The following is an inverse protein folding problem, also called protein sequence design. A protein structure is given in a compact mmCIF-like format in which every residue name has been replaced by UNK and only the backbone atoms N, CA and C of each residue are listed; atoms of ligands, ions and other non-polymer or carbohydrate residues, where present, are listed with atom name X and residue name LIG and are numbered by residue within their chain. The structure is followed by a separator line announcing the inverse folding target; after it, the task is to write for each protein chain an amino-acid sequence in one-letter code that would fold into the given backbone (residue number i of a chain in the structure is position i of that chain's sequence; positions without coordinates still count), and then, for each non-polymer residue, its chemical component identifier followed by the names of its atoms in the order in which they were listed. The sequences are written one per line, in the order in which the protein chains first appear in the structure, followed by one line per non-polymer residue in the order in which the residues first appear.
data_IF_731944481465
#
_entry.id   IF_731944481465
#
_cell.length_a   1.000
_cell.length_b   1.000
_cell.length_c   1.000
_cell.angle_alpha   90.00
_cell.angle_beta   90.00
_cell.angle_gamma   90.00
#
_symmetry.space_group_name_H-M   'P 1'
#
loop_
_entity.id
_entity.type
_entity.pdbx_description
1 polymer ?
#
# COMPACT_ATOMS: atom_id res chain seq x y z
N UNK A 1 -7.29 6.35 46.65
CA UNK A 1 -8.44 6.61 45.86
C UNK A 1 -8.08 6.95 44.57
N UNK A 2 -8.32 5.79 43.68
CA UNK A 2 -8.27 5.82 42.43
C UNK A 2 -9.17 6.96 42.31
N UNK A 3 -9.26 8.21 41.58
CA UNK A 3 -10.14 8.58 41.04
C UNK A 3 -10.07 8.54 39.62
N UNK A 4 -11.37 7.88 39.50
CA UNK A 4 -11.66 7.52 38.29
C UNK A 4 -11.97 8.67 37.00
N UNK A 5 -11.46 8.22 35.72
CA UNK A 5 -11.68 9.52 34.98
C UNK A 5 -12.99 9.37 34.10
N UNK A 6 -14.14 8.66 35.08
CA UNK A 6 -15.48 8.41 34.29
C UNK A 6 -16.28 9.50 33.44
N UNK A 7 -16.01 11.16 33.95
CA UNK A 7 -16.38 12.60 33.46
C UNK A 7 -16.03 12.42 31.99
N UNK A 8 -14.95 12.06 32.02
CA UNK A 8 -14.81 12.19 29.81
C UNK A 8 -15.76 11.36 28.90
N UNK A 9 -15.89 10.29 29.77
CA UNK A 9 -16.69 9.22 28.79
C UNK A 9 -17.89 9.44 28.24
N UNK A 10 -18.80 10.29 29.18
CA UNK A 10 -20.10 10.44 28.66
C UNK A 10 -20.47 10.80 27.85
N UNK A 11 -19.91 11.87 26.62
CA UNK A 11 -19.59 12.05 25.16
C UNK A 11 -19.52 11.38 24.49
N UNK A 12 -18.31 10.55 24.81
CA UNK A 12 -17.93 9.33 24.11
C UNK A 12 -18.68 8.56 22.74
N UNK A 13 -19.43 8.97 21.79
CA UNK A 13 -19.95 8.37 20.80
C UNK A 13 -19.32 8.09 19.39
N UNK A 14 -19.63 6.79 19.26
CA UNK A 14 -19.34 5.56 18.34
C UNK A 14 -20.15 5.24 17.12
N UNK A 15 -20.76 5.82 16.71
CA UNK A 15 -21.83 5.35 16.02
C UNK A 15 -21.21 4.54 15.05
N UNK A 16 -21.49 3.19 14.85
CA UNK A 16 -21.67 1.91 13.98
C UNK A 16 -22.02 2.01 12.66
N UNK A 17 -21.60 2.77 11.25
CA UNK A 17 -22.43 2.87 9.96
C UNK A 17 -22.55 1.42 9.44
N UNK A 18 -23.44 1.02 9.35
CA UNK A 18 -23.83 -0.24 8.15
C UNK A 18 -23.01 0.28 6.74
N UNK A 19 -21.72 -0.75 6.52
CA UNK A 19 -20.70 -0.21 5.13
C UNK A 19 -21.22 -0.87 4.39
N UNK A 20 -21.73 -0.40 2.94
CA UNK A 20 -22.25 -1.45 2.03
C UNK A 20 -21.05 -1.34 0.17
N UNK A 21 -20.94 -2.21 -0.07
CA UNK A 21 -20.10 -2.05 -1.87
C UNK A 21 -20.86 -2.77 -2.66
N UNK A 22 -22.04 -2.01 -3.49
CA UNK A 22 -22.77 -2.32 -4.32
C UNK A 22 -23.59 -3.03 -3.56
N UNK A 23 -24.41 -4.75 -3.45
CA UNK A 23 -25.14 -5.30 -2.64
C UNK A 23 -24.72 -5.99 -1.39
N UNK A 24 -22.94 -5.68 -1.35
CA UNK A 24 -22.64 -6.48 0.06
C UNK A 24 -22.42 -5.89 0.41
N UNK A 25 -23.01 -6.41 2.04
CA UNK A 25 -21.97 -5.47 3.08
C UNK A 25 -20.52 -6.19 3.54
N UNK A 26 -19.98 -5.27 4.09
CA UNK A 26 -18.50 -5.03 4.39
C UNK A 26 -18.79 -5.32 5.92
N UNK A 27 -17.14 -6.02 6.29
CA UNK A 27 -17.11 -6.23 7.69
C UNK A 27 -16.25 -5.56 8.38
N UNK A 28 -16.66 -4.82 9.30
CA UNK A 28 -15.31 -4.04 10.34
C UNK A 28 -14.06 -5.17 10.35
N UNK A 29 -12.95 -4.49 10.40
CA UNK A 29 -11.45 -5.18 10.41
C UNK A 29 -10.85 -6.05 9.88
N UNK A 30 -12.23 -6.38 8.41
CA UNK A 30 -11.92 -7.28 7.45
C UNK A 30 -11.66 -6.07 5.99
N UNK A 31 -12.78 -5.53 5.63
CA UNK A 31 -12.81 -4.77 4.58
C UNK A 31 -12.82 -3.38 4.68
N UNK A 32 -12.82 -2.91 5.93
CA UNK A 32 -13.17 -1.76 6.17
C UNK A 32 -12.59 -1.09 7.81
N UNK A 33 -12.06 -0.11 8.15
CA UNK A 33 -12.22 0.10 9.38
C UNK A 33 -12.67 1.90 9.88
N UNK A 34 -12.87 2.11 10.85
CA UNK A 34 -13.42 3.23 11.30
C UNK A 34 -12.45 3.78 12.05
N UNK A 35 -12.39 5.46 11.87
CA UNK A 35 -11.62 6.53 12.79
C UNK A 35 -12.73 7.50 13.24
N UNK A 36 -12.58 7.76 14.16
CA UNK A 36 -13.48 8.97 14.52
C UNK A 36 -12.66 10.38 15.19
N UNK A 37 -13.56 11.20 14.84
CA UNK A 37 -13.04 12.72 15.18
C UNK A 37 -14.03 13.25 15.84
N UNK A 38 -13.64 14.24 16.64
CA UNK A 38 -14.08 14.92 17.51
C UNK A 38 -15.72 14.16 17.94
N UNK A 39 -15.55 13.07 18.80
CA UNK A 39 -16.42 12.53 18.91
C UNK A 39 -16.69 12.37 20.70
N UNK A 40 -15.86 13.59 21.60
CA UNK A 40 -15.82 13.02 23.03
C UNK A 40 -16.62 14.79 23.55
N UNK A 41 -17.15 15.47 22.44
CA UNK A 41 -17.51 16.55 22.82
C UNK A 41 -19.02 16.91 22.57
N UNK A 42 -20.00 17.43 23.06
CA UNK A 42 -21.09 18.01 22.69
C UNK A 42 -20.71 19.00 20.99
N UNK A 43 -21.38 18.93 20.47
CA UNK A 43 -21.24 19.36 18.98
C UNK A 43 -20.88 18.33 17.62
N UNK A 44 -20.40 18.64 16.54
CA UNK A 44 -20.45 17.62 15.25
C UNK A 44 -19.50 16.71 15.72
N UNK A 45 -19.39 15.32 15.57
CA UNK A 45 -18.29 14.24 15.12
C UNK A 45 -18.13 13.79 14.32
N UNK A 46 -17.43 13.34 13.98
CA UNK A 46 -16.94 12.51 12.39
C UNK A 46 -16.75 11.02 12.43
N UNK A 47 -17.02 10.12 11.76
CA UNK A 47 -16.90 9.09 11.57
C UNK A 47 -16.01 9.18 9.99
N UNK A 48 -14.96 8.62 9.77
CA UNK A 48 -14.37 8.38 8.67
C UNK A 48 -14.11 6.61 8.28
N UNK A 49 -14.65 6.05 7.43
CA UNK A 49 -14.93 4.68 7.02
C UNK A 49 -13.76 4.76 5.85
N UNK A 50 -12.31 4.15 6.43
CA UNK A 50 -11.25 3.52 5.17
C UNK A 50 -11.40 1.98 5.01
N UNK A 51 -11.55 1.73 3.57
CA UNK A 51 -11.69 0.64 2.92
C UNK A 51 -10.38 -0.26 3.05
N UNK A 52 -10.10 -1.01 3.52
CA UNK A 52 -8.99 -2.15 3.72
C UNK A 52 -9.00 -3.54 2.98
N UNK A 53 -7.76 -3.99 2.71
CA UNK A 53 -7.88 -5.40 1.66
C UNK A 53 -8.34 -5.44 0.31
N UNK A 54 -9.48 -5.70 -0.12
CA UNK A 54 -9.98 -5.18 -1.78
C UNK A 54 -10.59 -3.75 -1.10
N UNK A 55 -10.75 -3.28 -0.97
CA UNK A 55 -11.17 -1.69 -1.14
C UNK A 55 -10.59 -0.70 -0.82
N UNK A 56 -10.67 0.35 -1.32
CA UNK A 56 -9.16 1.17 -1.52
C UNK A 56 -10.09 2.81 -1.30
N UNK A 57 -10.97 3.07 -0.85
CA UNK A 57 -11.85 4.33 -0.62
C UNK A 57 -11.84 4.41 0.71
N UNK A 58 -12.52 6.23 0.86
CA UNK A 58 -12.56 6.54 2.35
C UNK A 58 -13.28 7.35 2.36
N UNK A 59 -14.23 7.73 2.57
CA UNK A 59 -15.61 8.28 3.20
C UNK A 59 -15.97 9.18 4.65
N UNK A 60 -16.27 10.31 4.65
CA UNK A 60 -16.01 10.97 6.26
C UNK A 60 -17.98 10.96 5.91
N UNK A 61 -18.39 10.64 7.25
CA UNK A 61 -19.43 10.91 7.82
C UNK A 61 -19.67 11.79 8.65
N UNK A 62 -20.70 12.92 9.18
CA UNK A 62 -20.97 13.38 10.51
C UNK A 62 -21.80 12.88 11.03
N UNK A 63 -21.79 13.39 12.70
CA UNK A 63 -23.18 13.01 12.98
C UNK A 63 -22.80 14.03 14.76
N UNK A 64 -24.35 14.37 14.98
CA UNK A 64 -24.49 15.46 15.95
C UNK A 64 -24.03 14.36 17.27
N UNK A 65 -23.61 15.27 18.29
CA UNK A 65 -23.77 14.66 19.85
C UNK A 65 -24.50 15.89 20.51
N UNK A 66 -25.66 15.48 21.72
CA UNK A 66 -26.03 16.22 21.99
C UNK A 66 -25.88 15.95 23.62
N UNK A 67 -25.90 16.32 24.23
CA UNK A 67 -25.98 16.96 25.91
C UNK A 67 -27.02 15.65 26.25
N UNK A 68 -26.26 14.50 27.32
CA UNK A 68 -27.97 13.84 27.89
C UNK A 68 -28.96 14.36 28.45
N UNK A 69 -30.09 14.46 28.50
CA UNK A 69 -31.53 14.99 28.92
C UNK A 69 -30.62 15.40 30.56
N UNK A 70 -30.82 16.65 31.09
CA UNK A 70 -31.09 16.29 32.51
C UNK A 70 -31.55 15.25 33.03
N UNK A 71 -30.71 14.39 34.01
CA UNK A 71 -32.00 13.10 34.81
C UNK A 71 -32.33 13.81 35.96
N UNK A 72 -33.45 13.96 36.21
CA UNK A 72 -34.17 14.45 37.41
C UNK A 72 -34.24 14.02 38.16
N UNK A 73 -33.38 14.66 39.00
CA UNK A 73 -32.80 14.48 40.73
C UNK A 73 -33.67 14.55 41.15
N UNK A 74 -34.33 12.73 41.85
CA UNK A 74 -35.35 12.47 43.26
C UNK A 74 -34.95 13.90 43.95
N UNK A 75 -35.82 14.39 44.29
CA UNK A 75 -35.99 15.00 45.45
C UNK A 75 -36.33 14.52 46.77
N UNK A 76 -34.80 15.08 47.77
CA UNK A 76 -34.40 14.11 48.94
C UNK A 76 -36.15 13.94 49.61
N UNK A 77 -36.44 13.05 50.68
CA UNK A 77 -36.98 13.10 51.44
C UNK A 77 -36.65 13.28 52.67
N UNK A 78 -37.11 14.21 53.50
CA UNK A 78 -37.00 14.82 54.97
C UNK A 78 -36.64 14.04 55.42
N UNK A 79 -35.08 13.73 56.12
CA UNK A 79 -34.61 12.85 57.20
C UNK A 79 -35.02 13.82 58.17
N UNK A 80 -35.65 12.91 59.42
CA UNK A 80 -35.77 13.46 60.79
C UNK A 80 -34.52 13.77 61.40
N UNK A 81 -34.15 15.10 61.89
CA UNK A 81 -32.85 15.01 62.77
C UNK A 81 -33.25 14.73 64.23
N UNK A 82 -31.92 13.24 64.37
CA UNK A 82 -32.21 13.34 65.99
C UNK A 82 -31.63 14.12 66.90
N UNK A 83 -32.16 14.35 67.94
CA UNK A 83 -31.75 15.30 68.99
C UNK A 83 -30.50 14.89 69.91
N UNK A 84 -29.29 16.08 69.84
CA UNK A 84 -28.39 15.45 70.68
C UNK A 84 -28.61 15.06 71.74
N UNK A 85 -27.96 14.05 72.14
CA UNK A 85 -27.48 13.64 73.99
C UNK A 85 -26.56 14.44 74.20
N UNK A 86 -26.24 15.16 75.44
CA UNK A 86 -24.98 15.45 75.91
C UNK A 86 -24.02 14.31 76.68
N UNK A 87 -22.64 14.81 75.93
CA UNK A 87 -21.68 13.88 75.96
C UNK A 87 -20.72 15.11 77.03
N UNK A 88 -19.98 14.17 78.02
CA UNK A 88 -18.86 14.54 79.17
C UNK A 88 -17.78 14.93 78.52
N UNK A 89 -17.11 15.99 79.00
CA UNK A 89 -15.70 16.61 78.40
C UNK A 89 -15.02 15.72 78.88
N UNK A 90 -13.60 15.32 78.73
CA UNK A 90 -12.56 14.18 78.91
C UNK A 90 -11.56 15.96 79.24
N UNK A 91 -10.78 15.91 80.33
CA UNK A 91 -9.90 16.67 81.02
C UNK A 91 -8.86 16.25 79.90
N UNK A 92 -7.88 17.07 79.43
CA UNK A 92 -6.46 16.71 78.44
C UNK A 92 -5.12 16.45 79.36
N UNK A 93 -4.21 15.79 79.00
CA UNK A 93 -3.28 15.42 79.48
C UNK A 93 -2.25 16.08 78.35
N UNK A 94 -1.35 16.83 78.66
CA UNK A 94 0.01 17.50 77.62
C UNK A 94 0.52 16.22 77.23
N UNK A 95 0.76 16.46 76.16
CA UNK A 95 1.76 15.10 75.40
C UNK A 95 2.53 16.12 74.26
N UNK A 96 3.91 15.67 74.85
CA UNK A 96 4.87 16.72 74.29
C UNK A 96 5.43 16.28 72.40
N UNK A 97 5.39 17.21 72.24
CA UNK A 97 5.61 17.71 70.60
C UNK A 97 6.53 17.28 69.92
N UNK A 98 6.51 16.18 68.82
CA UNK A 98 7.24 15.80 68.64
C UNK A 98 8.22 16.61 67.34
N UNK A 99 9.84 16.89 67.79
CA UNK A 99 10.09 17.57 66.81
C UNK A 99 10.73 17.39 64.89
N UNK A 100 10.17 17.67 64.17
CA UNK A 100 10.04 17.95 62.61
C UNK A 100 11.36 17.04 61.94
N UNK A 101 11.32 16.17 61.62
CA UNK A 101 12.59 15.83 60.82
C UNK A 101 12.93 16.09 59.35
N UNK A 102 13.57 17.40 58.82
CA UNK A 102 13.45 17.82 57.49
C UNK A 102 13.09 16.53 56.46
N UNK A 103 12.36 16.54 55.95
CA UNK A 103 11.63 15.87 54.85
C UNK A 103 12.27 16.60 53.94
N UNK A 104 13.31 15.93 52.80
CA UNK A 104 13.78 16.07 51.73
C UNK A 104 12.51 15.61 50.72
N UNK A 105 12.18 16.73 50.47
CA UNK A 105 11.26 16.49 49.02
C UNK A 105 12.24 16.40 47.69
N UNK A 106 11.83 15.45 47.30
CA UNK A 106 12.85 14.95 46.00
C UNK A 106 12.04 16.21 44.73
N UNK A 107 13.09 16.98 43.92
CA UNK A 107 13.02 17.91 43.35
C UNK A 107 11.90 17.17 42.37
N UNK A 108 11.00 17.65 41.21
CA UNK A 108 10.03 17.64 40.51
C UNK A 108 11.09 17.14 39.28
N UNK A 109 10.58 16.25 39.14
CA UNK A 109 11.40 15.33 37.86
C UNK A 109 10.70 15.97 36.94
N UNK A 110 11.68 16.61 35.52
CA UNK A 110 11.25 17.27 34.61
C UNK A 110 10.25 16.56 33.73
N UNK A 111 8.90 17.06 33.65
CA UNK A 111 7.95 16.76 33.17
C UNK A 111 8.22 16.53 31.45
N UNK A 112 8.57 15.35 31.18
CA UNK A 112 8.76 15.20 29.64
C UNK A 112 7.63 15.50 28.72
N UNK A 113 7.76 16.53 27.89
CA UNK A 113 6.94 16.95 26.79
C UNK A 113 6.27 15.69 26.45
N UNK A 114 4.93 15.39 26.06
CA UNK A 114 4.68 14.48 25.72
C UNK A 114 4.50 14.23 24.03
N UNK A 115 5.19 12.98 23.80
CA UNK A 115 5.76 13.19 22.25
C UNK A 115 4.75 13.00 21.40
N UNK A 116 4.76 14.06 20.18
CA UNK A 116 3.91 14.53 19.70
C UNK A 116 3.09 13.26 19.49
N UNK A 117 1.42 12.99 19.43
CA UNK A 117 0.43 12.18 18.87
C UNK A 117 0.88 12.07 17.76
N UNK A 118 0.52 11.19 16.94
CA UNK A 118 0.77 10.97 15.40
C UNK A 118 -0.76 10.49 15.15
N UNK A 119 -0.89 11.01 14.52
CA UNK A 119 -2.71 10.87 14.22
C UNK A 119 -2.83 10.38 12.73
N UNK A 120 -2.11 10.96 11.85
CA UNK A 120 -2.23 10.71 10.65
C UNK A 120 -0.73 10.23 9.36
N UNK A 121 -1.01 9.29 8.64
CA UNK A 121 0.21 9.07 7.72
C UNK A 121 -0.05 9.25 6.63
N UNK A 122 1.18 9.71 5.80
CA UNK A 122 0.98 10.43 4.20
C UNK A 122 0.96 9.45 3.39
N UNK A 123 -0.13 9.12 2.21
CA UNK A 123 0.23 8.07 1.43
C UNK A 123 1.96 8.29 0.94
N UNK A 124 2.26 7.06 0.49
CA UNK A 124 3.50 6.66 -0.46
C UNK A 124 3.58 7.02 -1.80
N UNK A 125 4.41 7.20 -2.09
CA UNK A 125 4.74 7.89 -3.82
C UNK A 125 5.01 6.06 -4.09
N UNK A 126 4.66 5.27 -5.22
CA UNK A 126 5.24 4.10 -5.85
C UNK A 126 5.50 4.47 -6.78
N UNK A 127 6.43 3.77 -7.83
CA UNK A 127 7.20 3.91 -8.80
C UNK A 127 7.49 2.06 -8.75
N UNK A 128 7.12 1.62 -10.26
CA UNK A 128 7.54 0.16 -11.08
C UNK A 128 7.98 0.29 -12.28
N UNK A 129 8.42 -1.07 -12.15
CA UNK A 129 9.56 -1.36 -13.41
C UNK A 129 9.19 -3.14 -13.82
N UNK A 130 9.03 -3.35 -14.86
CA UNK A 130 8.63 -4.70 -14.77
C UNK A 130 9.78 -5.58 -16.70
N UNK A 131 10.24 -6.83 -15.40
CA UNK A 131 11.17 -7.49 -16.98
C UNK A 131 10.18 -8.84 -17.21
N UNK A 132 10.28 -9.77 -17.97
CA UNK A 132 9.83 -10.59 -18.28
C UNK A 132 9.12 -11.62 -17.16
N UNK A 133 9.65 -11.53 -16.22
CA UNK A 133 9.47 -12.47 -14.77
C UNK A 133 9.40 -11.65 -13.46
N UNK A 134 9.52 -10.82 -13.81
CA UNK A 134 9.48 -9.96 -12.46
C UNK A 134 8.90 -8.38 -11.99
N UNK A 135 8.41 -7.81 -11.50
CA UNK A 135 8.31 -6.14 -11.07
C UNK A 135 8.65 -5.93 -9.74
N UNK A 136 9.46 -4.86 -10.88
CA UNK A 136 10.42 -4.41 -9.00
C UNK A 136 9.71 -2.78 -8.97
N UNK A 137 9.52 -2.93 -7.57
CA UNK A 137 8.30 -1.38 -6.62
C UNK A 137 9.46 -1.07 -6.28
N UNK A 138 9.18 0.17 -6.29
CA UNK A 138 10.10 1.29 -5.34
C UNK A 138 9.13 2.69 -4.75
N UNK A 139 9.69 2.66 -3.29
CA UNK A 139 8.40 3.76 -2.58
C UNK A 139 9.12 4.91 -2.07
N UNK A 140 8.93 6.19 -1.84
CA UNK A 140 9.58 6.94 -0.34
C UNK A 140 9.41 6.18 0.68
N UNK A 141 10.01 6.73 1.76
CA UNK A 141 10.24 6.50 3.18
C UNK A 141 8.57 7.44 3.89
N UNK A 142 7.64 6.80 4.47
CA UNK A 142 6.78 8.01 5.46
C UNK A 142 7.41 7.99 6.84
N UNK A 143 7.38 8.85 7.21
CA UNK A 143 7.86 9.43 8.82
C UNK A 143 6.69 8.58 9.21
N UNK A 144 7.13 8.38 10.74
CA UNK A 144 6.23 7.64 11.65
C UNK A 144 5.97 5.96 10.94
N UNK A 145 5.39 5.44 9.53
CA UNK A 145 5.33 4.43 9.79
C UNK A 145 5.98 3.29 10.08
N UNK A 146 5.54 1.92 10.60
CA UNK A 146 6.09 1.04 11.11
C UNK A 146 5.63 -0.16 10.08
N UNK A 147 5.14 -0.06 9.13
CA UNK A 147 4.81 -1.25 8.07
C UNK A 147 3.99 -0.44 6.48
N UNK A 148 4.59 -1.29 5.38
CA UNK A 148 3.98 -1.22 4.21
C UNK A 148 3.04 -2.44 4.22
N UNK A 149 1.73 -1.60 3.25
CA UNK A 149 1.01 -2.67 2.83
C UNK A 149 0.79 -3.03 1.39
N UNK A 150 1.67 -3.74 0.91
CA UNK A 150 1.36 -4.36 -0.89
C UNK A 150 0.67 -4.73 -0.99
N UNK A 151 -0.69 -4.24 -2.20
CA UNK A 151 -1.76 -5.06 -3.17
C UNK A 151 -1.28 -5.16 -4.65
N UNK A 152 -1.86 -5.94 -4.87
CA UNK A 152 -1.62 -5.95 -6.71
C UNK A 152 -2.84 -6.74 -7.15
N UNK A 153 -3.43 -5.55 -8.41
CA UNK A 153 -4.46 -6.65 -9.06
C UNK A 153 -3.57 -6.97 -10.40
N UNK A 154 -4.43 -7.98 -11.21
CA UNK A 154 -4.09 -8.53 -12.24
C UNK A 154 -4.95 -8.74 -13.10
N UNK A 155 -4.76 -7.82 -14.36
CA UNK A 155 -5.69 -7.54 -15.35
C UNK A 155 -7.05 -6.39 -14.97
N UNK A 156 -7.98 -6.84 -15.21
CA UNK A 156 -9.23 -6.38 -14.49
C UNK A 156 -9.85 -6.92 -13.10
N UNK A 157 -9.21 -7.66 -12.38
CA UNK A 157 -9.47 -8.37 -11.33
C UNK A 157 -9.81 -7.23 -10.25
N UNK A 158 -10.04 -7.70 -8.63
CA UNK A 158 -9.26 -7.02 -7.90
C UNK A 158 -7.89 -6.66 -6.91
N UNK A 159 -7.64 -5.83 -6.32
CA UNK A 159 -6.77 -5.68 -5.42
C UNK A 159 -6.41 -6.45 -4.48
N UNK A 160 -5.80 -7.33 -3.93
CA UNK A 160 -5.15 -8.19 -3.35
C UNK A 160 -4.31 -8.26 -2.41
N UNK A 161 -4.13 -8.04 -1.24
CA UNK A 161 -2.90 -7.76 -0.81
C UNK A 161 -2.02 -9.29 -0.70
N UNK A 162 -0.47 -8.65 -0.88
CA UNK A 162 0.74 -9.66 -1.65
C UNK A 162 1.84 -9.75 -0.50
N UNK A 163 1.95 -8.76 0.18
CA UNK A 163 2.63 -8.55 1.36
C UNK A 163 2.26 -7.25 2.06
N UNK A 164 3.44 -7.58 3.58
CA UNK A 164 3.43 -6.74 4.52
C UNK A 164 5.02 -6.65 4.50
N UNK A 165 5.40 -5.48 4.89
CA UNK A 165 6.86 -5.38 4.55
C UNK A 165 7.25 -3.73 5.85
N UNK A 166 8.64 -4.30 6.69
CA UNK A 166 8.77 -3.07 7.69
C UNK A 166 9.09 -1.59 7.13
N UNK A 167 9.37 -0.75 7.94
CA UNK A 167 9.48 0.71 8.07
C UNK A 167 10.52 0.43 6.99
N UNK A 168 11.89 0.00 7.11
CA UNK A 168 12.94 0.02 6.39
C UNK A 168 13.17 -0.32 4.95
N UNK A 169 12.16 -1.21 4.76
CA UNK A 169 11.86 -1.81 3.15
C UNK A 169 11.61 -0.39 2.51
N UNK A 170 12.07 0.13 1.16
CA UNK A 170 11.43 1.13 0.30
C UNK A 170 11.53 0.18 -1.08
N UNK A 171 11.80 -0.64 -1.38
CA UNK A 171 11.33 -1.59 -2.40
C UNK A 171 11.07 -3.32 -2.26
N UNK A 172 10.54 -3.70 -3.39
CA UNK A 172 9.76 -5.18 -3.30
C UNK A 172 9.63 -5.67 -4.66
N UNK A 173 10.53 -7.28 -4.91
CA UNK A 173 10.56 -7.92 -6.14
C UNK A 173 9.31 -8.84 -6.37
N UNK A 174 8.36 -8.39 -6.92
CA UNK A 174 7.26 -9.29 -7.00
C UNK A 174 7.81 -10.33 -8.33
N UNK A 175 7.93 -11.24 -8.30
CA UNK A 175 8.22 -12.85 -9.06
C UNK A 175 6.79 -13.54 -9.50
N UNK A 176 5.88 -13.43 -8.44
CA UNK A 176 4.34 -14.03 -8.93
C UNK A 176 4.05 -13.10 -9.89
N UNK A 177 4.59 -13.28 -11.48
CA UNK A 177 4.08 -12.57 -12.27
C UNK A 177 4.25 -13.40 -13.62
N UNK A 178 3.47 -13.40 -14.41
CA UNK A 178 3.04 -14.42 -16.12
C UNK A 178 3.15 -12.86 -17.07
N UNK A 179 4.27 -13.05 -17.53
CA UNK A 179 4.20 -12.04 -19.06
C UNK A 179 2.93 -12.35 -19.91
N UNK A 180 2.97 -10.94 -20.53
CA UNK A 180 1.52 -10.59 -20.98
C UNK A 180 0.39 -10.37 -19.86
N UNK A 181 0.48 -10.30 -18.89
CA UNK A 181 -0.61 -9.91 -18.29
C UNK A 181 -0.49 -8.53 -18.08
N UNK A 182 -1.67 -7.77 -17.55
CA UNK A 182 -1.38 -6.24 -16.49
C UNK A 182 -1.35 -6.32 -15.41
N UNK A 183 -0.42 -5.56 -14.50
CA UNK A 183 -0.37 -5.97 -13.17
C UNK A 183 -0.36 -4.37 -12.61
N UNK A 184 -1.71 -3.84 -11.35
CA UNK A 184 -1.41 -2.79 -11.17
C UNK A 184 -1.23 -3.05 -9.70
N UNK A 185 -0.65 -1.56 -8.55
CA UNK A 185 0.45 -1.98 -7.81
C UNK A 185 -0.38 -0.64 -6.78
N UNK A 186 -0.66 -1.06 -5.94
CA UNK A 186 -0.86 0.06 -4.69
C UNK A 186 -0.51 -0.16 -3.60
N UNK A 187 0.05 1.04 -2.48
CA UNK A 187 0.59 0.68 -1.05
C UNK A 187 0.34 1.42 0.07
N UNK A 188 -0.01 1.25 1.16
CA UNK A 188 -0.35 1.88 1.60
C UNK A 188 0.50 2.03 3.01
N UNK A 189 0.74 3.15 3.93
CA UNK A 189 1.83 2.93 5.13
C UNK A 189 0.73 2.43 6.12
N UNK A 190 1.41 1.74 7.44
CA UNK A 190 0.57 1.56 8.53
C UNK A 190 1.80 1.93 10.16
N UNK A 191 0.92 2.24 10.94
CA UNK A 191 1.38 2.41 12.42
C UNK A 191 0.65 1.48 13.42
N UNK A 192 0.67 0.42 14.71
CA UNK A 192 0.47 0.44 15.74
C UNK A 192 0.40 1.18 16.36
N UNK A 193 -0.58 1.16 17.03
CA UNK A 193 -0.57 2.28 18.29
C UNK A 193 -1.68 1.44 19.42
N UNK A 194 -1.40 2.21 20.81
CA UNK A 194 -2.18 1.72 22.33
C UNK A 194 -3.78 1.14 21.41
N UNK A 195 -4.48 2.70 20.51
CA UNK A 195 -5.72 2.21 20.50
C UNK A 195 -6.11 1.66 19.02
N UNK A 196 -5.27 0.97 18.58
CA UNK A 196 -5.03 0.08 17.03
C UNK A 196 -4.32 0.75 16.05
N UNK A 197 -4.91 0.30 14.64
CA UNK A 197 -3.60 0.76 13.66
C UNK A 197 -4.38 1.96 13.12
N UNK A 198 -3.26 2.76 12.85
CA UNK A 198 -3.40 4.23 11.67
C UNK A 198 -2.83 3.57 10.38
N UNK A 199 -3.77 3.51 9.58
CA UNK A 199 -3.06 3.94 7.77
C UNK A 199 -2.95 5.07 7.30
N UNK A 200 -2.20 5.45 6.12
CA UNK A 200 -2.07 6.20 5.00
C UNK A 200 -3.18 6.45 4.15
N UNK A 201 -3.38 7.03 3.49
CA UNK A 201 -4.23 6.99 2.67
C UNK A 201 -3.73 5.93 1.37
N UNK A 202 -4.19 5.10 0.56
CA UNK A 202 -3.45 4.27 -0.51
C UNK A 202 -2.59 5.28 -1.36
N UNK A 203 -1.39 4.54 -2.36
CA UNK A 203 -0.83 5.60 -3.52
C UNK A 203 -1.60 5.67 -4.15
N UNK A 204 -1.36 6.12 -6.03
CA UNK A 204 -1.87 6.40 -7.17
C UNK A 204 -1.40 5.00 -7.50
N UNK A 205 -2.20 4.37 -8.00
CA UNK A 205 -2.05 3.08 -8.44
C UNK A 205 -0.71 3.29 -9.88
N UNK A 206 0.32 2.41 -9.78
CA UNK A 206 0.96 2.21 -10.96
C UNK A 206 0.92 0.79 -11.68
N UNK A 207 1.40 0.79 -12.32
CA UNK A 207 0.74 -0.04 -13.66
C UNK A 207 1.96 -0.43 -14.97
N UNK A 208 2.39 -1.96 -14.42
CA UNK A 208 2.96 -2.76 -15.52
C UNK A 208 2.47 -3.52 -16.41
N UNK A 209 2.97 -4.11 -17.48
CA UNK A 209 3.05 -4.94 -18.43
C UNK A 209 4.69 -5.79 -18.49
N UNK A 210 5.07 -6.91 -17.99
CA UNK A 210 5.92 -7.70 -18.20
C UNK A 210 5.96 -8.42 -19.19
N UNK A 211 7.15 -7.59 -20.01
CA UNK A 211 7.22 -8.30 -21.38
C UNK A 211 8.68 -8.52 -21.82
N UNK A 212 9.43 -9.51 -22.87
CA UNK A 212 10.45 -9.70 -23.10
C UNK A 212 11.66 -7.83 -23.71
N UNK A 213 12.32 -8.02 -23.52
CA UNK A 213 13.11 -7.08 -24.36
C UNK A 213 12.97 -6.96 -25.26
N UNK A 214 13.13 -5.67 -25.72
CA UNK A 214 13.35 -5.08 -27.58
C UNK A 214 14.57 -5.52 -28.02
N UNK A 215 14.89 -6.87 -28.95
CA UNK A 215 16.56 -7.22 -29.48
C UNK A 215 16.91 -5.30 -30.17
N UNK A 216 18.33 -5.55 -30.19
CA UNK A 216 18.89 -4.95 -30.78
C UNK A 216 19.99 -5.80 -32.24
N UNK A 217 19.80 -5.41 -32.98
CA UNK A 217 19.77 -6.25 -34.33
C UNK A 217 21.26 -5.65 -35.01
N UNK A 218 22.05 -6.08 -35.56
CA UNK A 218 23.18 -5.95 -36.81
C UNK A 218 23.07 -6.63 -37.73
N UNK A 219 23.03 -6.56 -39.13
CA UNK A 219 23.39 -6.71 -40.28
C UNK A 219 24.90 -6.21 -41.01
N UNK A 220 24.92 -7.66 -41.45
CA UNK A 220 26.09 -8.16 -42.33
C UNK A 220 25.98 -8.17 -43.74
N UNK A 221 26.11 -7.97 -44.41
CA UNK A 221 26.01 -7.51 -46.33
C UNK A 221 27.46 -8.40 -46.63
N UNK A 222 27.22 -9.60 -47.36
CA UNK A 222 28.45 -10.21 -48.12
C UNK A 222 28.28 -10.60 -49.33
N UNK A 223 28.93 -10.75 -50.91
CA UNK A 223 28.01 -11.29 -51.36
C UNK A 223 27.32 -12.65 -52.05
N UNK A 224 26.50 -12.37 -52.41
CA UNK A 224 25.10 -13.24 -52.34
C UNK A 224 24.82 -13.80 -50.85
N UNK A 225 24.76 -13.17 -49.96
CA UNK A 225 24.28 -13.65 -48.40
C UNK A 225 24.31 -12.20 -47.29
N UNK A 226 23.44 -12.58 -46.46
CA UNK A 226 23.18 -11.50 -45.43
C UNK A 226 23.13 -11.67 -44.28
N UNK A 227 23.71 -12.06 -42.97
CA UNK A 227 23.85 -12.47 -41.59
C UNK A 227 23.01 -11.26 -40.93
N UNK A 228 21.94 -11.63 -40.34
CA UNK A 228 21.28 -10.98 -39.12
C UNK A 228 21.88 -11.54 -37.79
N UNK A 229 22.53 -10.96 -37.02
CA UNK A 229 23.03 -10.99 -35.99
C UNK A 229 22.30 -10.41 -34.29
N UNK A 230 22.32 -10.76 -33.45
CA UNK A 230 21.47 -10.44 -32.36
C UNK A 230 22.35 -11.02 -30.72
N UNK A 231 21.83 -9.90 -30.01
CA UNK A 231 21.89 -10.30 -28.38
C UNK A 231 20.60 -11.20 -27.65
N UNK A 232 21.13 -12.33 -27.55
CA UNK A 232 20.34 -13.23 -26.56
C UNK A 232 19.61 -12.55 -25.66
N UNK A 233 18.64 -12.65 -25.37
CA UNK A 233 17.18 -12.02 -24.84
C UNK A 233 16.34 -13.03 -23.71
N UNK A 234 17.08 -12.27 -22.55
CA UNK A 234 16.91 -13.13 -21.57
C UNK A 234 15.06 -13.76 -21.39
N UNK A 235 15.03 -14.64 -21.05
CA UNK A 235 13.53 -15.42 -20.86
C UNK A 235 12.69 -15.67 -22.39
N UNK A 236 13.25 -15.69 -23.74
CA UNK A 236 12.47 -15.54 -25.00
C UNK A 236 12.93 -17.22 -24.67
N UNK A 237 12.13 -17.81 -25.66
CA UNK A 237 11.97 -19.21 -25.87
C UNK A 237 12.64 -19.38 -27.31
N UNK A 238 12.36 -18.60 -28.35
CA UNK A 238 13.28 -18.33 -29.85
C UNK A 238 12.59 -17.33 -30.09
N UNK A 239 12.72 -16.79 -31.30
CA UNK A 239 12.44 -15.78 -32.70
C UNK A 239 12.14 -15.69 -33.74
N UNK A 240 11.54 -15.03 -34.37
CA UNK A 240 10.56 -15.07 -35.40
C UNK A 240 11.28 -14.12 -36.21
N UNK A 241 11.87 -14.03 -37.42
CA UNK A 241 12.19 -13.18 -38.41
C UNK A 241 11.82 -12.81 -39.33
N UNK A 242 11.05 -11.50 -39.62
CA UNK A 242 11.09 -11.30 -40.54
C UNK A 242 11.57 -10.53 -41.93
N UNK A 243 11.51 -10.52 -42.89
CA UNK A 243 11.85 -10.38 -44.06
C UNK A 243 10.63 -9.65 -44.99
N UNK A 244 11.17 -8.20 -45.36
CA UNK A 244 10.71 -7.21 -46.65
C UNK A 244 12.01 -7.31 -47.66
N UNK A 245 11.10 -7.33 -48.61
CA UNK A 245 11.80 -7.55 -50.02
C UNK A 245 11.90 -5.86 -50.82
N UNK A 246 12.44 -4.86 -51.42
CA UNK A 246 12.08 -3.86 -51.81
C UNK A 246 11.48 -3.11 -50.65
N UNK A 247 10.01 -2.90 -51.79
CA UNK A 247 9.01 -2.01 -51.48
C UNK A 247 7.65 -2.76 -50.78
N UNK A 248 7.83 -4.13 -51.15
CA UNK A 248 6.86 -5.01 -50.08
C UNK A 248 6.68 -5.34 -49.09
N UNK A 249 5.59 -6.12 -48.42
CA UNK A 249 5.57 -6.03 -46.85
C UNK A 249 5.89 -7.13 -46.23
N UNK A 250 6.36 -7.02 -44.49
CA UNK A 250 7.14 -7.46 -43.81
C UNK A 250 6.73 -8.97 -43.96
N UNK A 251 7.18 -10.57 -44.53
CA UNK A 251 6.50 -11.96 -44.05
C UNK A 251 7.68 -12.82 -43.49
N UNK A 252 6.98 -13.81 -42.04
CA UNK A 252 7.45 -13.91 -41.69
C UNK A 252 8.53 -15.28 -42.00
N UNK A 253 9.82 -15.17 -42.28
CA UNK A 253 10.56 -16.12 -43.08
C UNK A 253 11.24 -17.11 -42.00
N UNK A 254 11.29 -16.85 -40.98
CA UNK A 254 12.13 -17.84 -40.35
C UNK A 254 11.21 -18.00 -38.46
N UNK A 255 11.68 -18.58 -37.66
CA UNK A 255 11.26 -19.13 -36.54
C UNK A 255 13.05 -20.18 -36.07
N UNK A 256 13.15 -19.52 -35.22
CA UNK A 256 14.81 -20.00 -34.63
C UNK A 256 14.65 -20.12 -32.81
N UNK A 257 15.54 -20.86 -32.27
CA UNK A 257 15.33 -21.43 -30.75
C UNK A 257 16.16 -20.11 -30.72
N UNK A 258 16.23 -19.53 -29.37
CA UNK A 258 16.76 -19.03 -28.24
C UNK A 258 18.07 -19.07 -27.76
N UNK A 259 18.83 -20.45 -28.35
CA UNK A 259 19.99 -21.24 -28.16
C UNK A 259 20.88 -20.22 -29.64
N UNK A 260 20.04 -19.92 -30.91
CA UNK A 260 20.45 -18.84 -31.91
C UNK A 260 20.84 -17.47 -31.47
N UNK A 261 21.76 -16.83 -32.31
CA UNK A 261 21.97 -15.57 -31.79
C UNK A 261 22.27 -14.50 -33.44
N UNK A 262 22.67 -15.71 -34.47
CA UNK A 262 22.29 -15.16 -35.84
C UNK A 262 21.57 -15.84 -36.98
N UNK A 263 21.33 -15.21 -37.87
CA UNK A 263 20.94 -16.30 -39.12
C UNK A 263 21.30 -15.64 -40.55
N UNK A 264 21.68 -16.75 -41.67
CA UNK A 264 22.15 -16.15 -42.80
C UNK A 264 20.97 -16.10 -43.68
N UNK A 265 20.64 -15.52 -44.62
CA UNK A 265 20.31 -15.76 -45.62
C UNK A 265 21.41 -15.59 -46.95
N UNK A 266 20.61 -16.70 -47.80
CA UNK A 266 20.92 -16.09 -49.22
C UNK A 266 20.24 -14.90 -50.34
N UNK A 267 21.04 -14.25 -50.66
CA UNK A 267 20.34 -13.01 -51.37
C UNK A 267 20.86 -12.47 -52.67
N UNK A 268 19.52 -11.99 -53.60
CA UNK A 268 20.34 -11.66 -55.05
C UNK A 268 20.31 -10.46 -55.05
N UNK A 269 21.83 -10.26 -55.88
CA UNK A 269 22.21 -9.09 -55.92
C UNK A 269 21.40 -8.12 -56.61
N UNK A 270 21.93 -6.97 -56.05
CA UNK A 270 21.02 -5.57 -56.29
C UNK A 270 19.95 -5.49 -55.47
N UNK A 271 19.17 -6.27 -54.65
CA UNK A 271 18.02 -6.59 -54.14
C UNK A 271 18.21 -5.59 -52.30
N UNK A 272 17.43 -4.59 -52.16
CA UNK A 272 17.34 -4.27 -51.15
C UNK A 272 16.39 -4.93 -50.07
N UNK A 273 17.32 -5.87 -48.88
CA UNK A 273 16.36 -6.48 -48.06
C UNK A 273 16.43 -5.81 -46.41
N UNK A 274 15.36 -5.67 -45.90
CA UNK A 274 15.11 -5.13 -44.75
C UNK A 274 14.52 -6.79 -43.78
N UNK A 275 15.03 -6.30 -42.69
CA UNK A 275 15.06 -6.96 -41.17
C UNK A 275 14.27 -6.42 -39.80
N UNK A 276 13.12 -7.62 -39.53
CA UNK A 276 13.04 -7.17 -38.14
C UNK A 276 13.06 -8.58 -36.69
N UNK A 277 13.24 -8.92 -35.88
CA UNK A 277 13.50 -9.66 -35.20
C UNK A 277 12.39 -9.12 -33.95
N UNK A 278 11.99 -10.50 -33.59
CA UNK A 278 10.81 -10.39 -32.84
C UNK A 278 10.87 -11.65 -31.80
N UNK A 279 11.08 -11.47 -30.23
CA UNK A 279 11.36 -12.43 -29.64
C UNK A 279 10.23 -13.03 -29.23
N UNK A 280 10.16 -14.16 -28.47
CA UNK A 280 8.54 -14.87 -28.05
C UNK A 280 9.18 -15.78 -27.36
N UNK A 281 7.74 -16.23 -26.12
CA UNK A 281 7.95 -16.88 -25.24
C UNK A 281 6.48 -17.97 -25.15
N UNK A 282 7.18 -18.41 -24.97
CA UNK A 282 5.86 -19.94 -24.52
C UNK A 282 5.51 -20.69 -23.53
N UNK A 283 4.51 -19.72 -22.59
CA UNK A 283 3.78 -20.14 -21.58
C UNK A 283 2.80 -21.10 -21.52
N UNK A 284 2.56 -22.37 -21.12
CA UNK A 284 1.79 -23.08 -21.32
C UNK A 284 0.56 -23.45 -22.32
N UNK A 285 1.83 -23.74 -23.33
CA UNK A 285 1.43 -23.69 -25.03
C UNK A 285 0.93 -22.63 -25.40
N UNK A 286 1.08 -21.83 -24.86
CA UNK A 286 0.43 -20.26 -25.76
C UNK A 286 1.53 -19.60 -25.56
N UNK A 287 1.79 -18.48 -27.43
CA UNK A 287 2.79 -18.22 -27.36
C UNK A 287 2.86 -16.96 -27.08
N UNK A 288 4.17 -15.49 -26.28
CA UNK A 288 3.96 -14.57 -26.07
C UNK A 288 5.32 -13.89 -26.74
N UNK A 289 4.36 -12.95 -27.33
CA UNK A 289 5.38 -12.18 -28.39
C UNK A 289 5.74 -10.89 -27.40
N UNK A 290 7.05 -10.95 -27.86
CA UNK A 290 8.02 -9.29 -27.08
C UNK A 290 7.75 -8.19 -28.18
N UNK A 291 8.62 -6.79 -28.23
CA UNK A 291 8.63 -5.79 -28.99
C UNK A 291 9.33 -6.38 -30.22
N UNK A 292 8.73 -5.95 -31.57
CA UNK A 292 9.94 -5.86 -32.52
C UNK A 292 11.07 -5.23 -32.48
N UNK A 293 12.16 -5.66 -32.92
CA UNK A 293 13.49 -5.00 -32.78
C UNK A 293 13.55 -3.67 -34.21
N UNK A 294 14.16 -2.87 -34.04
CA UNK A 294 13.92 -1.61 -35.23
C UNK A 294 14.20 -2.26 -36.29
N UNK A 295 13.97 -1.83 -37.51
CA UNK A 295 14.56 -2.11 -38.84
C UNK A 295 15.99 -2.43 -39.32
N UNK A 296 16.24 -3.47 -39.74
CA UNK A 296 17.69 -3.02 -40.43
C UNK A 296 17.79 -3.26 -42.01
N UNK A 297 18.23 -2.38 -42.73
CA UNK A 297 18.12 -2.87 -44.28
C UNK A 297 19.46 -2.58 -44.85
N UNK A 298 19.22 -3.50 -45.91
CA UNK A 298 20.93 -3.72 -46.48
C UNK A 298 20.35 -3.76 -48.10
N UNK A 299 21.03 -3.31 -49.17
CA UNK A 299 21.51 -3.69 -50.67
C UNK A 299 22.35 -4.55 -50.67
N UNK A 300 21.52 -5.84 -50.93
CA UNK A 300 22.47 -7.33 -51.47
C UNK A 300 23.87 -6.74 -52.53
N UNK A 301 25.03 -7.43 -51.75
CA UNK A 301 26.40 -7.57 -53.29
C UNK A 301 26.24 -8.51 -53.67
#
# INVERSE_FOLDING_TARGET
PIKSSAASDVYKRQPKPTVKYGSDTLQEGTDYILTWKDNAKTGTGSVTVTGINNYFSSQSLTFKISAPAPTSTPTPKPTATPTPKPTATPTSKPTATPVPKPSTTPAPMPSGTPAPVITKLTAPSIKASASWNSCTLRWNRINNARNYILYRKTNSGKYAKIKTLNANTTSYKDTKITIGNKYSYVIRASKKTSSGYIYSPVSKAVTVKPNLLRPSIKLKTLKGKQTLSWKKISGATGYVIYQKKGNGSFKKVKTISYKNTSYTFKTAKNVTYSYRLVPYRTVNKKVKTGPASAVKTGKAK
#
